data_IF_382751885864
#
_entry.id   IF_382751885864
#
_cell.length_a   1.000
_cell.length_b   1.000
_cell.length_c   1.000
_cell.angle_alpha   90.00
_cell.angle_beta   90.00
_cell.angle_gamma   90.00
#
_symmetry.space_group_name_H-M   'P 1'
#
loop_
_entity.id
_entity.type
_entity.pdbx_description
1 polymer ?
#
# COMPACT_ATOMS: atom_id res chain seq x y z
N UNK A 1 -37.60 68.63 34.73
CA UNK A 1 -37.32 68.56 33.22
C UNK A 1 -36.21 69.21 32.75
N UNK A 2 -35.32 68.62 33.11
CA UNK A 2 -33.64 68.79 32.68
C UNK A 2 -33.49 67.72 31.39
N UNK A 3 -33.39 67.62 30.12
CA UNK A 3 -33.74 67.01 28.87
C UNK A 3 -31.95 67.10 28.47
N UNK A 4 -30.90 65.83 28.05
CA UNK A 4 -30.26 65.79 27.03
C UNK A 4 -29.06 65.93 27.15
N UNK A 5 -28.20 65.57 27.58
CA UNK A 5 -26.94 65.48 27.15
C UNK A 5 -26.43 64.02 26.39
N UNK A 6 -26.22 63.74 25.07
CA UNK A 6 -26.28 63.31 24.08
C UNK A 6 -24.44 62.64 23.97
N UNK A 7 -23.99 62.19 25.07
CA UNK A 7 -22.40 61.27 24.52
C UNK A 7 -22.81 60.31 23.56
N UNK A 8 -22.04 60.51 22.68
CA UNK A 8 -21.52 59.36 21.71
C UNK A 8 -20.56 59.12 22.20
N UNK A 9 -20.23 57.94 21.78
CA UNK A 9 -19.02 56.62 22.00
C UNK A 9 -19.42 55.84 20.91
N UNK A 10 -18.23 56.30 19.80
CA UNK A 10 -17.69 55.40 18.47
C UNK A 10 -17.55 54.22 19.24
N UNK A 11 -18.05 52.35 19.33
CA UNK A 11 -17.47 51.38 19.24
C UNK A 11 -16.54 51.08 18.11
N UNK A 12 -15.24 51.37 18.29
CA UNK A 12 -14.44 51.31 16.97
C UNK A 12 -14.76 49.31 16.59
N UNK A 13 -15.25 48.67 15.10
CA UNK A 13 -15.39 47.89 14.50
C UNK A 13 -13.78 47.35 14.50
N UNK A 14 -13.25 46.78 14.97
CA UNK A 14 -12.33 45.54 14.67
C UNK A 14 -12.93 45.04 13.65
N UNK A 15 -11.92 45.01 12.53
CA UNK A 15 -12.06 44.21 11.22
C UNK A 15 -11.54 42.84 11.80
N UNK A 16 -12.58 42.25 11.92
CA UNK A 16 -11.68 40.62 11.45
C UNK A 16 -11.00 40.32 10.49
N UNK A 17 -9.47 39.96 10.51
CA UNK A 17 -8.87 39.53 9.59
C UNK A 17 -9.73 37.93 9.17
N UNK A 18 -10.32 37.50 7.84
CA UNK A 18 -10.48 36.21 7.56
C UNK A 18 -8.78 35.43 7.89
N UNK A 19 -9.63 33.94 8.69
CA UNK A 19 -8.43 33.51 8.71
C UNK A 19 -7.93 32.73 7.82
N UNK A 20 -6.25 32.55 7.74
CA UNK A 20 -5.75 32.47 6.20
C UNK A 20 -6.85 30.47 5.86
N UNK A 21 -6.44 30.42 4.45
CA UNK A 21 -7.15 28.80 4.29
C UNK A 21 -6.35 28.11 4.77
N UNK A 22 -7.10 26.83 5.70
CA UNK A 22 -6.57 25.81 6.15
C UNK A 22 -5.41 25.05 4.94
N UNK A 23 -4.50 25.03 5.50
CA UNK A 23 -3.22 24.47 4.55
C UNK A 23 -3.81 22.88 4.07
N UNK A 24 -3.91 22.57 3.30
CA UNK A 24 -4.10 21.23 2.81
C UNK A 24 -2.60 20.59 3.22
N UNK A 25 -3.46 19.31 4.10
CA UNK A 25 -2.13 18.58 4.78
C UNK A 25 -1.69 17.95 3.75
N UNK A 26 -0.93 18.02 3.28
CA UNK A 26 0.10 17.70 2.11
C UNK A 26 0.83 16.31 3.55
N UNK A 27 0.60 15.42 3.35
CA UNK A 27 0.97 14.22 4.14
C UNK A 27 2.40 13.49 3.26
N UNK A 28 3.16 14.96 3.60
CA UNK A 28 4.69 13.94 3.80
C UNK A 28 5.01 12.78 4.26
N UNK A 29 4.19 11.85 4.29
CA UNK A 29 4.93 10.73 4.10
C UNK A 29 5.57 10.40 3.35
N UNK A 30 7.10 11.14 3.32
CA UNK A 30 8.68 10.55 3.11
C UNK A 30 7.73 8.91 2.93
N UNK A 31 7.35 8.63 1.51
CA UNK A 31 8.36 7.18 1.47
C UNK A 31 9.12 6.75 1.92
N UNK A 32 9.90 6.42 2.77
CA UNK A 32 10.81 5.67 3.52
C UNK A 32 10.95 4.45 2.88
N UNK A 33 11.48 4.42 1.48
CA UNK A 33 13.03 3.71 1.51
C UNK A 33 12.98 2.75 2.96
N UNK A 34 11.53 1.88 2.73
CA UNK A 34 11.14 0.42 3.44
C UNK A 34 11.28 -0.34 2.21
N UNK A 35 12.60 -0.64 2.40
CA UNK A 35 13.25 -2.12 1.49
C UNK A 35 12.18 -3.12 1.20
N UNK A 36 11.45 -2.89 0.28
CA UNK A 36 9.95 -3.61 0.38
C UNK A 36 10.58 -5.00 0.87
N UNK A 37 9.80 -6.13 1.61
CA UNK A 37 10.19 -7.29 2.16
C UNK A 37 10.22 -8.16 0.87
N UNK A 38 11.63 -8.60 0.96
CA UNK A 38 11.24 -9.52 -0.56
C UNK A 38 10.36 -10.64 -0.35
N UNK A 39 9.64 -11.12 0.21
CA UNK A 39 8.89 -11.96 0.08
C UNK A 39 7.45 -11.27 -0.30
N UNK A 40 6.97 -10.53 0.12
CA UNK A 40 5.86 -9.43 0.09
C UNK A 40 5.96 -8.77 -1.40
N UNK A 41 7.11 -8.61 -2.45
CA UNK A 41 7.48 -7.82 -2.96
C UNK A 41 7.37 -9.25 -4.28
N UNK A 42 7.80 -10.38 -3.97
CA UNK A 42 8.07 -11.75 -4.83
C UNK A 42 6.41 -12.17 -4.95
N UNK A 43 5.89 -12.00 -3.93
CA UNK A 43 4.05 -12.94 -3.98
C UNK A 43 3.50 -11.88 -4.54
N UNK A 44 3.79 -10.03 -4.35
CA UNK A 44 2.66 -9.35 -5.13
C UNK A 44 2.91 -9.60 -6.51
N UNK A 45 4.15 -9.41 -6.79
CA UNK A 45 4.62 -9.74 -8.15
C UNK A 45 4.04 -10.82 -9.02
N UNK A 46 4.12 -12.09 -8.59
CA UNK A 46 3.90 -13.00 -9.27
C UNK A 46 1.99 -13.19 -9.15
N UNK A 47 1.32 -12.47 -8.20
CA UNK A 47 0.20 -12.44 -8.35
C UNK A 47 -0.44 -11.31 -9.27
N UNK A 48 -0.34 -10.02 -9.30
CA UNK A 48 -0.32 -9.03 -10.13
C UNK A 48 -0.06 -9.36 -11.67
N UNK A 49 1.09 -9.97 -11.91
CA UNK A 49 1.38 -10.45 -13.48
C UNK A 49 0.67 -11.94 -13.55
N UNK A 50 -0.30 -12.38 -12.79
CA UNK A 50 -0.98 -13.73 -12.95
C UNK A 50 0.06 -15.04 -13.58
N UNK A 51 1.46 -15.24 -12.97
CA UNK A 51 2.58 -15.84 -13.09
C UNK A 51 2.48 -17.23 -12.72
N UNK A 52 2.35 -18.24 -13.39
CA UNK A 52 1.86 -19.38 -13.12
C UNK A 52 3.51 -20.00 -12.21
N UNK A 53 3.32 -20.80 -11.06
CA UNK A 53 4.23 -21.05 -10.35
C UNK A 53 4.09 -22.75 -10.19
N UNK A 54 5.19 -22.92 -9.61
CA UNK A 54 5.36 -24.22 -9.34
C UNK A 54 5.70 -24.30 -7.73
N UNK A 55 5.16 -24.72 -6.49
CA UNK A 55 5.38 -24.57 -5.36
C UNK A 55 5.50 -26.03 -5.03
N UNK A 56 6.69 -25.84 -4.57
CA UNK A 56 6.97 -27.21 -3.83
C UNK A 56 6.86 -27.18 -2.50
N UNK A 57 6.19 -28.64 -1.72
CA UNK A 57 6.41 -28.58 -0.27
C UNK A 57 6.93 -29.14 0.49
N UNK A 58 7.46 -28.81 1.57
CA UNK A 58 8.69 -30.06 2.35
C UNK A 58 8.43 -31.80 2.19
N UNK A 59 7.05 -32.36 2.04
CA UNK A 59 6.92 -33.43 1.97
C UNK A 59 7.24 -34.01 0.24
N UNK A 60 7.97 -33.36 -0.69
CA UNK A 60 8.33 -33.55 -1.67
C UNK A 60 7.09 -33.91 -2.67
N UNK A 61 5.80 -33.12 -2.34
CA UNK A 61 4.77 -32.44 -3.02
C UNK A 61 5.27 -31.21 -4.10
N UNK A 62 4.38 -31.49 -4.98
CA UNK A 62 4.73 -30.07 -5.89
C UNK A 62 3.04 -29.89 -6.40
N UNK A 63 2.67 -28.65 -6.55
CA UNK A 63 1.33 -27.72 -6.28
C UNK A 63 1.38 -26.83 -7.60
N UNK A 64 0.69 -26.43 -8.90
CA UNK A 64 1.12 -25.84 -9.48
C UNK A 64 -0.22 -24.35 -10.30
N UNK A 65 0.03 -23.57 -10.26
CA UNK A 65 -0.93 -22.65 -10.20
C UNK A 65 -0.81 -21.10 -10.23
N UNK A 66 -1.59 -20.26 -9.94
CA UNK A 66 -1.48 -18.78 -9.77
C UNK A 66 -1.83 -18.46 -8.24
N UNK A 67 -1.01 -17.52 -8.01
CA UNK A 67 -1.36 -16.87 -6.49
C UNK A 67 -2.40 -15.96 -6.82
N UNK A 68 -3.51 -15.72 -6.30
CA UNK A 68 -4.60 -15.11 -6.15
C UNK A 68 -4.94 -14.27 -5.03
N UNK A 69 -4.22 -14.76 -3.65
CA UNK A 69 -4.25 -13.94 -2.66
C UNK A 69 -3.07 -14.54 -1.73
N UNK A 70 -2.48 -13.83 -0.50
CA UNK A 70 -1.73 -14.24 0.30
C UNK A 70 -1.85 -13.54 2.22
N UNK A 71 -1.30 -13.93 2.68
CA UNK A 71 -0.86 -13.18 3.96
C UNK A 71 0.34 -13.32 4.74
N UNK A 72 0.88 -13.47 5.80
CA UNK A 72 1.39 -13.68 6.84
C UNK A 72 2.29 -15.15 6.56
N UNK A 73 0.63 -15.82 6.78
CA UNK A 73 1.01 -17.23 7.09
C UNK A 73 0.56 -18.40 5.95
N UNK A 74 -0.26 -18.26 4.49
CA UNK A 74 -1.13 -18.75 3.55
C UNK A 74 -0.98 -18.23 2.21
N UNK A 75 -1.13 -18.74 1.18
CA UNK A 75 -1.00 -18.38 0.04
C UNK A 75 -2.05 -18.94 -0.50
N UNK A 76 -3.14 -18.56 -1.04
CA UNK A 76 -4.35 -18.84 -1.96
C UNK A 76 -3.72 -19.59 -3.20
N UNK A 77 -3.72 -20.83 -3.63
CA UNK A 77 -3.28 -20.86 -5.28
C UNK A 77 -4.49 -21.35 -5.85
N UNK A 78 -4.61 -20.78 -7.04
CA UNK A 78 -5.58 -21.22 -7.94
C UNK A 78 -5.45 -22.21 -9.62
N UNK A 79 -5.79 -23.13 -9.84
CA UNK A 79 -5.25 -24.38 -10.85
C UNK A 79 -6.75 -25.02 -11.22
N UNK A 80 -6.82 -24.39 -12.55
CA UNK A 80 -8.44 -25.49 -13.07
C UNK A 80 -9.47 -24.93 -12.37
N UNK A 81 -10.02 -23.88 -12.30
CA UNK A 81 -11.61 -23.13 -11.18
C UNK A 81 -11.25 -23.51 -9.97
N UNK A 82 -10.04 -24.57 -9.11
CA UNK A 82 -9.77 -24.02 -7.96
C UNK A 82 -9.18 -23.75 -6.86
N UNK A 83 -9.63 -23.46 -5.88
CA UNK A 83 -8.85 -22.83 -5.20
C UNK A 83 -8.42 -23.20 -3.63
N UNK A 84 -7.14 -23.73 -3.64
CA UNK A 84 -6.29 -24.47 -2.25
C UNK A 84 -5.45 -23.13 -1.81
N UNK A 85 -5.86 -23.55 -0.37
CA UNK A 85 -5.19 -22.82 0.67
C UNK A 85 -3.84 -23.60 0.94
N UNK A 86 -2.81 -22.58 1.12
CA UNK A 86 -1.40 -23.39 1.06
C UNK A 86 -0.54 -22.68 2.36
N UNK A 87 -0.43 -23.36 3.60
CA UNK A 87 0.16 -22.96 4.60
C UNK A 87 1.77 -23.06 4.09
N UNK A 88 2.51 -21.50 4.82
CA UNK A 88 3.74 -21.32 4.40
C UNK A 88 4.69 -22.09 4.87
N UNK A 89 4.01 -22.51 5.74
CA UNK A 89 5.55 -23.83 6.85
C UNK A 89 5.49 -24.98 5.93
N UNK A 90 4.45 -25.52 5.22
CA UNK A 90 4.83 -26.25 4.61
C UNK A 90 5.69 -26.20 3.21
N UNK A 91 5.96 -25.30 2.94
CA UNK A 91 6.32 -24.62 1.54
C UNK A 91 7.73 -25.13 1.44
N UNK A 92 8.61 -25.60 0.49
CA UNK A 92 9.77 -25.47 0.49
C UNK A 92 10.69 -24.44 -0.51
N UNK A 93 10.01 -24.02 -1.71
CA UNK A 93 10.24 -23.42 -2.45
C UNK A 93 8.84 -23.35 -3.45
N UNK A 94 9.22 -21.69 -3.84
CA UNK A 94 8.09 -21.18 -4.83
C UNK A 94 8.92 -20.76 -6.34
N UNK A 95 9.02 -21.49 -7.57
CA UNK A 95 9.47 -21.47 -8.97
C UNK A 95 8.77 -20.72 -9.39
N UNK A 96 8.75 -19.09 -10.49
CA UNK A 96 8.25 -19.01 -11.24
C UNK A 96 8.04 -20.20 -12.66
N UNK A 97 7.35 -20.00 -13.43
CA UNK A 97 7.28 -20.81 -14.93
C UNK A 97 8.39 -19.54 -15.98
N UNK A 98 8.50 -18.62 -15.69
CA UNK A 98 8.92 -17.37 -16.33
C UNK A 98 9.82 -16.57 -15.68
N UNK A 99 10.90 -16.35 -16.19
CA UNK A 99 11.88 -14.89 -15.36
C UNK A 99 10.91 -13.67 -15.09
N UNK A 100 11.12 -13.22 -13.97
CA UNK A 100 10.59 -11.91 -13.52
C UNK A 100 11.36 -10.59 -13.02
N UNK A 101 10.94 -9.62 -13.80
CA UNK A 101 11.72 -8.56 -13.33
C UNK A 101 10.71 -7.97 -11.64
N UNK A 102 11.41 -7.75 -10.68
CA UNK A 102 11.29 -7.77 -9.50
C UNK A 102 11.68 -6.52 -8.79
N UNK A 103 12.63 -5.43 -9.64
CA UNK A 103 13.23 -4.11 -9.36
C UNK A 103 13.22 -3.72 -10.76
N UNK A 104 12.49 -2.62 -10.97
CA UNK A 104 13.45 -1.45 -11.64
C UNK A 104 14.61 -1.07 -11.65
N UNK A 105 15.28 -1.63 -13.03
CA UNK A 105 16.72 -1.09 -13.34
C UNK A 105 17.41 0.32 -13.11
N UNK A 106 18.19 0.20 -12.52
CA UNK A 106 18.81 1.69 -12.45
C UNK A 106 19.48 2.26 -13.89
N UNK A 107 19.29 1.93 -14.82
CA UNK A 107 19.81 1.83 -16.18
C UNK A 107 19.47 3.14 -17.07
N UNK A 108 18.49 4.56 -16.22
CA UNK A 108 18.80 5.75 -16.99
C UNK A 108 18.86 6.95 -16.34
N UNK A 109 20.19 6.89 -15.68
CA UNK A 109 20.69 8.01 -14.94
C UNK A 109 22.48 7.44 -15.14
N UNK A 110 22.66 7.54 -16.14
CA UNK A 110 24.12 7.40 -16.60
C UNK A 110 24.20 8.42 -17.95
#
# INVERSE_FOLDING_TARGET
MTDGHWGGSSKKITKLQPAPPAGKIERSGAMAERSQNLQDLFLNTVRKQKISLTIFLINGVKLTGVVTSFDNFCVLLRRDGHSQLVYKHAISTIMPGQPMQMFESEEAAS
#
